data_IF_019870836832
#
_entry.id   IF_019870836832
#
_cell.length_a   1.000
_cell.length_b   1.000
_cell.length_c   1.000
_cell.angle_alpha   90.00
_cell.angle_beta   90.00
_cell.angle_gamma   90.00
#
_symmetry.space_group_name_H-M   'P 1'
#
loop_
_entity.id
_entity.type
_entity.pdbx_description
1 polymer ?
#
# COMPACT_ATOMS: atom_id res chain seq x y z
N UNK A 1 -11.82 -4.78 -16.40
CA UNK A 1 -12.31 -3.97 -14.94
C UNK A 1 -11.83 -5.10 -14.07
N UNK A 2 -11.12 -5.41 -13.45
CA UNK A 2 -10.37 -6.27 -12.21
C UNK A 2 -10.02 -5.08 -10.93
N UNK A 3 -10.65 -5.69 -9.82
CA UNK A 3 -10.23 -5.20 -8.61
C UNK A 3 -8.90 -6.02 -8.17
N UNK A 4 -8.17 -5.49 -7.21
CA UNK A 4 -6.93 -5.95 -6.85
C UNK A 4 -6.99 -5.28 -5.34
N UNK A 5 -6.77 -5.60 -4.19
CA UNK A 5 -7.12 -5.77 -2.88
C UNK A 5 -5.41 -5.67 -2.47
N UNK A 6 -4.59 -4.51 -2.55
CA UNK A 6 -3.16 -4.74 -1.99
C UNK A 6 -3.33 -5.36 -0.31
N UNK A 7 -2.26 -6.33 0.17
CA UNK A 7 -2.42 -6.55 1.52
C UNK A 7 -0.69 -6.54 2.02
N UNK A 8 -1.27 -6.41 2.89
CA UNK A 8 0.66 -6.23 3.90
C UNK A 8 1.00 -7.30 4.86
N UNK A 9 1.90 -7.53 4.80
CA UNK A 9 2.43 -8.16 5.96
C UNK A 9 3.62 -8.03 6.46
N UNK A 10 4.16 -7.94 7.66
CA UNK A 10 5.72 -7.57 8.25
C UNK A 10 5.65 -8.38 9.59
N UNK A 11 7.22 -8.90 9.69
CA UNK A 11 7.34 -9.17 11.29
C UNK A 11 7.13 -7.87 12.19
N UNK A 12 6.50 -8.46 13.33
CA UNK A 12 6.38 -7.29 14.34
C UNK A 12 6.86 -7.97 15.57
N UNK A 13 7.45 -7.47 16.39
CA UNK A 13 8.48 -7.21 17.31
C UNK A 13 7.99 -6.18 18.69
N UNK A 14 7.33 -6.74 19.66
CA UNK A 14 6.59 -5.99 20.68
C UNK A 14 5.56 -4.74 19.95
N UNK A 15 5.59 -4.77 18.68
CA UNK A 15 4.63 -3.57 18.08
C UNK A 15 3.35 -4.27 17.66
N UNK A 16 2.30 -3.78 16.84
CA UNK A 16 0.88 -4.04 16.41
C UNK A 16 0.45 -2.44 15.91
N UNK A 17 -0.77 -2.66 15.17
CA UNK A 17 -1.29 -1.73 14.73
C UNK A 17 -0.62 -0.54 13.41
N UNK A 18 0.22 -1.45 12.49
CA UNK A 18 1.27 -1.05 11.37
C UNK A 18 -0.10 -0.38 10.24
N UNK A 19 0.34 0.63 10.31
CA UNK A 19 -0.53 1.11 9.12
C UNK A 19 -0.15 2.63 8.47
N UNK A 20 -0.51 3.35 7.91
CA UNK A 20 0.18 4.37 7.07
C UNK A 20 -0.54 5.76 8.52
N UNK A 21 0.76 6.56 8.13
CA UNK A 21 0.45 7.73 8.99
C UNK A 21 -0.67 8.40 10.26
N UNK A 22 -1.62 8.73 8.90
CA UNK A 22 -2.46 9.00 9.00
C UNK A 22 -4.08 8.15 9.24
N UNK A 23 -3.23 6.65 8.60
CA UNK A 23 -4.53 5.73 8.74
C UNK A 23 -5.19 5.54 6.85
N UNK A 24 -5.35 4.43 6.85
CA UNK A 24 -5.73 3.50 5.52
C UNK A 24 -6.18 4.31 4.24
N UNK A 25 -7.16 5.20 5.03
CA UNK A 25 -7.87 6.25 4.07
C UNK A 25 -7.33 7.21 4.00
N UNK A 26 -5.96 7.51 4.55
CA UNK A 26 -5.17 9.41 4.68
C UNK A 26 -5.27 9.56 2.99
N UNK A 27 -5.85 10.73 2.47
CA UNK A 27 -6.12 11.13 1.60
C UNK A 27 -4.88 11.98 0.46
N UNK A 28 -3.46 12.01 2.00
CA UNK A 28 -2.10 12.23 1.54
C UNK A 28 -1.19 11.18 1.05
N UNK A 29 -1.54 10.07 1.65
CA UNK A 29 -0.30 9.39 1.76
C UNK A 29 -0.38 8.52 0.05
N UNK A 30 0.71 8.19 -0.21
CA UNK A 30 1.13 8.04 -1.56
C UNK A 30 1.13 6.44 -1.70
N UNK A 31 0.47 5.75 -2.58
CA UNK A 31 1.25 4.79 -2.87
C UNK A 31 1.60 4.12 -3.91
N UNK A 32 3.03 3.20 -3.33
CA UNK A 32 3.71 3.29 -4.82
C UNK A 32 4.14 2.01 -5.21
N UNK A 33 3.91 1.88 -6.49
CA UNK A 33 3.95 0.45 -7.01
C UNK A 33 4.56 0.42 -8.61
N UNK A 34 4.55 -0.86 -8.99
CA UNK A 34 4.86 -1.03 -10.47
C UNK A 34 4.03 -1.94 -11.31
N UNK A 35 3.23 -1.02 -12.19
CA UNK A 35 1.82 -1.78 -13.18
C UNK A 35 2.81 -2.08 -14.40
N UNK A 36 2.03 -3.70 -14.31
CA UNK A 36 2.26 -4.41 -15.79
C UNK A 36 0.68 -4.08 -16.73
N UNK A 37 1.10 -3.65 -18.27
CA UNK A 37 -0.14 -3.68 -18.87
C UNK A 37 -0.54 -5.39 -19.55
N UNK A 38 -1.92 -5.16 -19.28
CA UNK A 38 -2.69 -6.21 -19.45
C UNK A 38 -2.95 -6.43 -21.12
N UNK A 39 -2.48 -5.58 -21.99
CA UNK A 39 -2.08 -5.90 -23.36
C UNK A 39 -0.90 -6.08 -23.69
N UNK A 40 0.02 -6.16 -23.56
CA UNK A 40 1.70 -6.35 -24.26
C UNK A 40 2.74 -6.80 -22.84
N UNK A 41 2.50 -6.85 -22.06
CA UNK A 41 2.84 -7.75 -20.81
C UNK A 41 4.08 -6.62 -19.99
N UNK A 42 4.36 -5.35 -20.73
CA UNK A 42 5.33 -4.35 -20.43
C UNK A 42 5.32 -3.86 -18.80
N UNK A 43 6.56 -4.03 -18.27
CA UNK A 43 6.06 -3.45 -16.40
C UNK A 43 6.53 -2.22 -16.55
N UNK A 44 5.96 -1.23 -15.89
CA UNK A 44 6.86 0.08 -15.44
C UNK A 44 8.14 0.34 -15.09
N UNK A 45 9.02 0.74 -15.49
CA UNK A 45 10.51 0.84 -15.36
C UNK A 45 10.77 1.48 -13.84
N UNK A 46 9.66 3.01 -13.31
CA UNK A 46 9.70 3.11 -12.46
C UNK A 46 8.08 2.99 -11.81
N UNK A 47 8.49 2.69 -10.40
CA UNK A 47 7.15 3.09 -9.43
C UNK A 47 6.17 4.01 -9.90
N UNK A 48 4.71 3.83 -9.86
CA UNK A 48 3.58 4.95 -10.26
C UNK A 48 3.18 5.59 -8.45
N UNK A 49 3.34 6.21 -8.34
CA UNK A 49 2.78 7.06 -7.44
C UNK A 49 1.16 7.33 -7.67
N UNK A 50 0.24 7.43 -6.85
CA UNK A 50 -1.09 7.54 -6.61
C UNK A 50 -1.50 8.09 -5.08
N UNK A 51 -2.25 9.03 -5.03
CA UNK A 51 -3.05 9.21 -3.76
C UNK A 51 -4.30 9.42 -3.61
N UNK A 52 -5.33 8.91 -2.86
CA UNK A 52 -6.71 9.17 -2.40
C UNK A 52 -6.75 10.69 -2.95
N UNK A 53 -6.50 11.80 -2.46
CA UNK A 53 -6.75 13.24 -2.82
C UNK A 53 -6.71 13.44 -4.11
N UNK A 54 -6.21 12.72 -5.16
CA UNK A 54 -6.06 13.20 -6.62
C UNK A 54 -7.11 12.87 -7.09
N UNK A 55 -7.91 13.78 -8.06
CA UNK A 55 -8.90 13.24 -8.93
C UNK A 55 -8.61 13.61 -10.22
N UNK A 56 -8.58 12.58 -11.48
CA UNK A 56 -8.71 13.13 -12.91
C UNK A 56 -9.90 12.59 -13.91
N UNK A 57 -10.11 13.16 -14.56
CA UNK A 57 -11.15 12.92 -15.54
C UNK A 57 -11.02 12.00 -16.34
N UNK A 58 -11.10 10.66 -16.59
CA UNK A 58 -10.98 9.51 -17.52
C UNK A 58 -11.33 10.04 -19.26
N UNK A 59 -10.32 9.87 -19.83
CA UNK A 59 -10.57 10.10 -21.18
C UNK A 59 -11.89 9.40 -21.59
N UNK A 60 -12.80 10.17 -22.80
CA UNK A 60 -14.31 9.73 -23.33
C UNK A 60 -15.02 8.93 -22.17
N UNK A 61 -15.02 8.89 -20.98
CA UNK A 61 -16.23 8.81 -20.28
C UNK A 61 -16.21 10.06 -19.10
N UNK A 62 -17.49 9.88 -18.32
CA UNK A 62 -17.86 10.68 -17.68
C UNK A 62 -17.33 10.98 -16.32
N UNK A 63 -16.59 9.59 -15.66
CA UNK A 63 -16.35 8.99 -14.50
C UNK A 63 -15.02 9.49 -13.83
N UNK A 64 -14.37 9.85 -12.91
CA UNK A 64 -13.27 9.98 -12.44
C UNK A 64 -12.25 8.97 -11.96
N UNK A 65 -10.87 9.09 -11.72
CA UNK A 65 -9.85 8.07 -11.45
C UNK A 65 -9.09 8.45 -10.90
N UNK A 66 -7.94 8.20 -10.34
CA UNK A 66 -7.52 8.27 -9.12
C UNK A 66 -5.51 8.56 -10.43
N UNK A 67 -5.36 7.47 -10.95
CA UNK A 67 -4.56 7.27 -12.02
C UNK A 67 -4.83 7.28 -13.39
N UNK A 68 -4.46 7.90 -14.67
CA UNK A 68 -4.62 7.55 -16.08
C UNK A 68 -2.94 7.56 -16.48
N UNK A 69 -2.93 6.36 -17.34
CA UNK A 69 -1.37 5.98 -17.63
C UNK A 69 -1.75 5.27 -19.22
N UNK A 70 -0.76 6.39 -19.92
CA UNK A 70 -0.48 5.84 -21.37
C UNK A 70 0.48 4.37 -21.11
N UNK A 71 0.77 3.54 -21.73
CA UNK A 71 1.22 2.28 -22.21
C UNK A 71 2.84 2.78 -22.52
N UNK A 72 3.54 3.35 -22.51
CA UNK A 72 5.26 3.63 -23.03
C UNK A 72 5.31 2.19 -24.47
N UNK A 73 5.01 1.51 -24.34
CA UNK A 73 5.09 0.16 -25.27
C UNK A 73 4.55 0.47 -26.39
N UNK A 74 2.86 0.08 -25.89
CA UNK A 74 1.78 -0.22 -26.93
C UNK A 74 1.32 0.35 -27.18
N UNK A 75 0.85 1.90 -26.22
CA UNK A 75 0.40 2.79 -26.42
C UNK A 75 -1.39 3.24 -25.86
N UNK A 76 -1.59 1.80 -24.96
CA UNK A 76 -2.62 1.47 -24.39
C UNK A 76 -3.02 2.82 -23.73
N UNK A 77 -3.97 3.25 -23.11
CA UNK A 77 -4.57 3.94 -21.93
C UNK A 77 -4.88 2.95 -20.83
N UNK A 78 -4.88 3.27 -19.59
CA UNK A 78 -4.92 2.31 -18.35
C UNK A 78 -5.51 3.31 -17.61
N UNK A 79 -6.51 2.91 -16.53
CA UNK A 79 -6.91 3.74 -15.56
C UNK A 79 -6.16 2.88 -13.98
N UNK A 80 -6.70 3.31 -12.92
CA UNK A 80 -6.42 2.82 -11.15
C UNK A 80 -7.15 4.03 -10.66
N UNK A 81 -8.58 3.30 -10.22
CA UNK A 81 -8.98 4.02 -9.19
C UNK A 81 -8.85 3.44 -7.87
N UNK A 82 -8.82 4.25 -6.72
CA UNK A 82 -8.80 4.02 -5.35
C UNK A 82 -9.86 3.94 -4.86
N UNK A 83 -10.06 2.60 -3.64
CA UNK A 83 -11.52 2.65 -2.99
C UNK A 83 -11.54 2.29 -1.93
N UNK A 84 -11.50 3.53 -1.34
CA UNK A 84 -11.17 3.59 0.83
C UNK A 84 -12.33 2.96 1.09
N UNK A 85 -11.71 2.58 2.17
CA UNK A 85 -12.98 1.91 3.74
C UNK A 85 -12.73 0.53 3.49
N UNK A 86 -11.87 -0.42 2.76
CA UNK A 86 -11.45 -1.43 2.83
C UNK A 86 -9.62 -2.10 3.51
N UNK A 87 -8.82 -0.36 3.87
CA UNK A 87 -7.78 -1.01 4.85
C UNK A 87 -8.17 -1.27 6.50
N UNK A 88 -7.33 -1.81 6.50
CA UNK A 88 -7.36 -1.72 8.53
C UNK A 88 -6.06 -2.57 8.29
N UNK A 89 -5.29 -1.81 9.60
CA UNK A 89 -4.09 -1.70 10.16
C UNK A 89 -3.56 -3.06 10.25
N UNK A 90 -2.27 -3.69 10.29
CA UNK A 90 -1.54 -4.97 10.60
C UNK A 90 -1.50 -5.09 11.92
N UNK A 91 -2.20 -6.32 12.89
CA UNK A 91 -1.83 -6.27 14.00
C UNK A 91 -1.08 -7.58 14.03
N UNK A 92 -0.47 -7.10 15.46
CA UNK A 92 0.47 -8.81 15.99
C UNK A 92 0.22 -9.62 15.85
N UNK A 93 -0.98 -10.28 16.02
CA UNK A 93 -1.68 -11.49 15.80
C UNK A 93 -1.74 -11.88 14.04
N UNK A 94 -1.56 -11.00 13.44
CA UNK A 94 -1.88 -10.94 11.95
C UNK A 94 -0.28 -11.05 11.59
N UNK A 95 0.64 -10.40 11.67
CA UNK A 95 2.06 -10.85 11.88
C UNK A 95 2.43 -12.60 12.48
N UNK A 96 2.10 -12.50 13.39
CA UNK A 96 2.50 -13.95 13.96
C UNK A 96 1.90 -14.77 13.40
N UNK A 97 1.10 -15.23 12.70
CA UNK A 97 0.30 -15.87 12.04
C UNK A 97 0.36 -15.70 10.72
N UNK A 98 1.33 -15.17 9.94
CA UNK A 98 1.72 -14.62 8.84
C UNK A 98 0.66 -13.97 8.23
N UNK A 99 -0.45 -13.35 8.50
CA UNK A 99 -1.45 -12.98 7.85
C UNK A 99 -1.34 -11.79 7.30
N UNK A 100 -2.08 -11.80 6.24
CA UNK A 100 -1.92 -10.38 5.11
C UNK A 100 -3.20 -9.33 6.09
N UNK A 101 -2.29 -8.37 5.97
CA UNK A 101 -3.88 -7.52 6.32
C UNK A 101 -4.00 -6.01 4.95
N UNK A 102 -5.36 -6.49 4.77
CA UNK A 102 -6.06 -5.57 3.92
C UNK A 102 -5.37 -3.98 3.65
N UNK A 103 -5.24 -3.17 3.01
CA UNK A 103 -4.79 -2.15 3.04
C UNK A 103 -4.75 -1.01 2.11
N UNK A 104 -5.73 -1.30 1.24
CA UNK A 104 -6.53 -0.18 0.00
C UNK A 104 -6.60 -1.31 -1.24
N UNK A 105 -7.91 -0.96 -1.68
CA UNK A 105 -8.22 -2.11 -2.83
C UNK A 105 -8.12 -0.57 -3.94
N UNK A 106 -7.95 -1.50 -5.55
CA UNK A 106 -7.91 -0.66 -6.81
C UNK A 106 -8.30 -1.03 -7.72
N UNK A 107 -9.71 -0.27 -8.16
CA UNK A 107 -9.61 -0.80 -9.72
C UNK A 107 -9.56 -0.41 -10.77
N UNK A 108 -8.53 -1.38 -11.46
CA UNK A 108 -7.94 -1.61 -12.59
C UNK A 108 -8.45 -1.46 -13.91
N UNK A 109 -8.11 -0.50 -14.84
CA UNK A 109 -8.60 -1.09 -16.07
C UNK A 109 -7.09 -0.79 -16.96
N UNK A 110 -6.93 -2.08 -17.42
CA UNK A 110 -5.84 -2.05 -18.47
C UNK A 110 -4.10 -2.44 -17.89
N UNK A 111 -3.87 -2.24 -16.98
CA UNK A 111 -3.34 -2.60 -15.88
C UNK A 111 -3.60 -3.56 -14.44
N UNK A 112 -2.20 -4.54 -14.39
CA UNK A 112 -2.61 -5.13 -13.17
C UNK A 112 -1.31 -4.68 -12.02
N UNK A 113 -1.09 -4.27 -11.10
CA UNK A 113 -0.14 -3.90 -10.01
C UNK A 113 0.27 -5.15 -9.52
N UNK A 114 1.63 -5.25 -9.65
CA UNK A 114 2.62 -6.27 -9.46
C UNK A 114 3.72 -6.02 -8.02
N UNK A 115 4.47 -4.81 -7.78
CA UNK A 115 5.54 -4.66 -6.91
C UNK A 115 5.10 -3.33 -6.35
N UNK A 116 4.49 -3.72 -5.09
CA UNK A 116 4.37 -2.64 -4.22
C UNK A 116 5.70 -2.12 -3.07
N UNK A 117 5.74 -0.73 -2.99
CA UNK A 117 6.93 -0.29 -2.24
C UNK A 117 6.42 0.38 -0.89
N UNK A 118 6.96 0.02 0.12
CA UNK A 118 6.37 0.77 1.51
C UNK A 118 7.41 2.32 1.54
N UNK A 119 7.31 3.03 0.67
CA UNK A 119 7.59 3.91 1.15
C UNK A 119 6.17 4.82 1.43
N UNK A 120 6.69 6.47 2.18
CA UNK A 120 5.80 7.22 2.75
C UNK A 120 6.04 6.74 3.92
N UNK A 121 5.36 7.84 5.11
CA UNK A 121 5.26 7.62 6.60
C UNK A 121 4.30 6.64 6.69
N UNK A 122 4.54 5.99 8.29
CA UNK A 122 4.26 4.60 8.95
C UNK A 122 4.07 5.06 10.26
N UNK A 123 2.63 4.58 11.14
CA UNK A 123 3.00 4.21 11.87
C UNK A 123 2.74 3.18 12.56
N UNK A 124 3.11 2.91 13.98
CA UNK A 124 2.61 2.05 14.84
C UNK A 124 2.76 1.99 16.22
N UNK A 125 2.09 1.23 17.17
CA UNK A 125 1.97 1.25 18.49
C UNK A 125 2.41 -0.11 19.34
N UNK A 126 3.11 0.10 20.44
CA UNK A 126 3.84 -1.14 20.91
C UNK A 126 2.79 -1.69 22.31
N UNK A 127 2.90 -2.71 22.57
CA UNK A 127 1.59 -3.29 23.29
C UNK A 127 1.64 -2.77 24.33
N UNK A 128 2.30 -1.98 25.08
CA UNK A 128 2.26 -1.30 26.22
C UNK A 128 1.76 0.18 25.50
N UNK A 129 1.08 0.60 24.54
CA UNK A 129 0.35 1.59 23.65
C UNK A 129 1.07 2.81 23.96
N UNK A 130 2.22 2.26 23.60
CA UNK A 130 3.46 3.66 22.98
C UNK A 130 3.08 4.07 21.67
N UNK A 131 3.04 4.85 21.34
CA UNK A 131 2.89 5.23 19.31
C UNK A 131 3.93 5.73 18.74
N UNK A 132 4.53 4.92 17.76
CA UNK A 132 5.55 5.35 16.72
C UNK A 132 5.19 5.96 16.28
N UNK A 133 5.52 7.08 15.47
CA UNK A 133 5.26 7.73 14.22
C UNK A 133 6.30 8.05 13.20
N UNK A 134 5.91 8.97 12.07
CA UNK A 134 6.58 9.01 10.81
C UNK A 134 7.67 7.94 11.09
N UNK A 135 7.27 6.73 10.58
CA UNK A 135 8.43 5.50 10.85
C UNK A 135 8.72 5.26 8.80
N UNK A 136 9.69 5.75 8.64
CA UNK A 136 10.08 5.24 7.59
C UNK A 136 10.88 3.64 7.23
N UNK A 137 9.94 2.90 5.85
CA UNK A 137 9.85 1.73 5.95
C UNK A 137 10.54 1.30 4.29
N UNK A 138 11.08 2.78 3.78
CA UNK A 138 12.08 2.64 2.52
C UNK A 138 13.37 1.73 2.84
N UNK A 139 13.70 1.63 3.98
CA UNK A 139 15.10 0.54 4.55
C UNK A 139 14.71 -1.02 4.63
N UNK A 140 13.65 -1.31 4.73
CA UNK A 140 13.11 -2.49 4.43
C UNK A 140 12.78 -2.88 6.19
N UNK A 141 13.77 -2.23 7.36
CA UNK A 141 13.29 -2.89 8.37
C UNK A 141 13.79 -1.20 9.47
N UNK A 142 13.26 -1.22 10.50
CA UNK A 142 13.54 -0.42 11.65
C UNK A 142 13.50 -1.32 13.07
N UNK A 143 14.42 -1.12 13.58
CA UNK A 143 14.26 -1.38 15.19
C UNK A 143 14.23 0.29 16.19
N UNK A 144 14.13 0.10 17.34
CA UNK A 144 13.68 1.26 17.92
C UNK A 144 13.40 0.62 19.91
N UNK A 145 13.09 1.62 20.81
CA UNK A 145 12.57 1.14 21.64
C UNK A 145 11.40 1.64 22.24
N UNK A 146 10.95 0.71 23.16
CA UNK A 146 10.19 1.49 23.83
C UNK A 146 9.97 1.38 25.44
N UNK A 147 10.29 2.74 25.85
CA UNK A 147 11.20 3.18 27.23
C UNK A 147 10.04 2.89 28.25
N UNK A 148 8.41 2.40 27.72
CA UNK A 148 7.60 2.29 28.59
C UNK A 148 7.13 0.83 28.91
N UNK A 149 7.42 0.07 27.70
CA UNK A 149 7.83 -1.66 27.75
C UNK A 149 8.55 -1.78 28.23
N UNK A 150 9.90 -1.49 28.08
CA UNK A 150 11.47 -1.29 28.54
C UNK A 150 11.73 -2.84 27.50
N UNK A 151 11.34 -2.92 26.62
CA UNK A 151 11.30 -3.73 25.15
C UNK A 151 11.69 -3.39 24.29
N UNK A 152 13.05 -4.14 23.51
CA UNK A 152 13.09 -3.72 21.99
C UNK A 152 12.13 -3.45 20.94
N UNK A 153 11.74 -3.07 20.24
CA UNK A 153 10.78 -3.62 19.10
C UNK A 153 11.32 -2.87 17.81
N UNK A 154 10.48 -3.93 16.74
CA UNK A 154 11.19 -3.93 15.65
C UNK A 154 10.36 -4.39 14.54
N UNK A 155 10.33 -3.44 12.91
CA UNK A 155 9.72 -4.10 11.63
C UNK A 155 10.77 -4.76 11.02
N UNK A 156 10.44 -6.09 10.50
CA UNK A 156 11.24 -6.44 9.69
C UNK A 156 10.42 -6.86 8.42
N UNK A 157 11.68 -7.79 7.82
CA UNK A 157 10.69 -9.00 6.50
C UNK A 157 8.82 -8.39 5.43
N UNK A 158 9.24 -6.77 5.57
CA UNK A 158 8.23 -6.47 4.68
C UNK A 158 7.65 -7.49 3.59
N UNK A 159 6.70 -7.55 3.71
CA UNK A 159 5.62 -8.16 2.22
C UNK A 159 4.71 -7.77 1.71
N UNK A 160 4.37 -7.67 0.48
CA UNK A 160 3.29 -7.15 -0.03
C UNK A 160 2.45 -8.22 -1.32
N UNK A 161 1.29 -7.50 -1.14
CA UNK A 161 0.46 -9.05 -2.53
C UNK A 161 -0.77 -8.20 -3.05
N UNK A 162 -1.06 -8.55 -4.24
CA UNK A 162 -1.74 -7.79 -4.99
C UNK A 162 -3.34 -9.38 -5.34
N UNK A 163 -3.56 -9.59 -4.48
CA UNK A 163 -5.31 -10.63 -4.84
C UNK A 163 -6.37 -9.52 -5.71
N UNK A 164 -6.32 -10.61 -6.82
CA UNK A 164 -8.05 -10.32 -7.34
C UNK A 164 -9.05 -10.44 -6.36
N UNK A 165 -9.72 -9.83 -6.23
CA UNK A 165 -11.31 -9.75 -5.68
C UNK A 165 -12.35 -9.77 -6.95
N UNK A 166 -13.17 -10.96 -6.41
CA UNK A 166 -14.59 -10.82 -6.81
C UNK A 166 -15.59 -10.09 -6.87
#
# INVERSE_FOLDING_TARGET
>A
MVNYMLKITADLENLTNLQPQNGCDDPDFSYFFKLRCGRCGEVTQKETCLTLGESLPIPNSKGTTHLVQKCKFCERDGTVTMIPGQGRPLTQEDSESGKYAPLMLFDCRGYEPVEYSFLGLWKAESLEGTLFENIDLSGGEIADYDEKGECPVMISNLRATFDVTK
#
